data_IF_164379882362
#
_entry.id   IF_164379882362
#
_cell.length_a   1.000
_cell.length_b   1.000
_cell.length_c   1.000
_cell.angle_alpha   90.00
_cell.angle_beta   90.00
_cell.angle_gamma   90.00
#
_symmetry.space_group_name_H-M   'P 1'
#
loop_
_entity.id
_entity.type
_entity.pdbx_description
1 polymer ?
#
# COMPACT_ATOMS: atom_id res chain seq x y z
N UNK A 1 -6.11 -53.70 -21.47
CA UNK A 1 -5.67 -53.19 -22.70
C UNK A 1 -6.03 -51.69 -22.76
N UNK A 2 -6.00 -50.75 -22.24
CA UNK A 2 -6.43 -49.13 -22.57
C UNK A 2 -6.21 -48.71 -23.75
N UNK A 3 -6.96 -48.99 -24.29
CA UNK A 3 -7.44 -48.30 -26.01
C UNK A 3 -7.11 -46.86 -25.72
N UNK A 4 -6.32 -46.11 -25.74
CA UNK A 4 -6.54 -43.92 -26.17
C UNK A 4 -6.67 -44.41 -27.34
N UNK A 5 -8.57 -43.99 -27.23
CA UNK A 5 -8.95 -43.62 -28.80
C UNK A 5 -8.64 -42.55 -29.51
N UNK A 6 -8.24 -42.43 -30.58
CA UNK A 6 -7.90 -41.68 -31.37
C UNK A 6 -8.19 -40.19 -31.61
N UNK A 7 -7.81 -39.36 -30.90
CA UNK A 7 -8.40 -37.93 -30.71
C UNK A 7 -8.97 -37.32 -31.90
N UNK A 8 -9.30 -37.97 -32.96
CA UNK A 8 -10.07 -37.73 -34.13
C UNK A 8 -11.38 -38.41 -34.25
N UNK A 9 -11.59 -38.99 -33.31
CA UNK A 9 -12.67 -39.97 -33.12
C UNK A 9 -14.16 -38.35 -33.14
N UNK A 10 -15.20 -38.82 -33.73
CA UNK A 10 -16.00 -37.39 -33.95
C UNK A 10 -16.54 -37.84 -32.08
N UNK A 11 -16.33 -38.89 -31.64
CA UNK A 11 -17.24 -38.82 -30.18
C UNK A 11 -16.18 -38.28 -28.93
N UNK A 12 -14.82 -38.29 -29.64
CA UNK A 12 -14.15 -37.73 -28.81
C UNK A 12 -13.92 -36.05 -28.54
N UNK A 13 -14.11 -35.66 -30.42
CA UNK A 13 -13.92 -34.25 -30.54
C UNK A 13 -15.27 -33.50 -29.75
N UNK A 14 -16.38 -34.30 -29.20
CA UNK A 14 -17.87 -33.98 -28.44
C UNK A 14 -16.98 -33.42 -26.90
N UNK A 15 -15.96 -33.93 -26.41
CA UNK A 15 -15.77 -34.19 -25.15
C UNK A 15 -14.16 -33.03 -25.28
N UNK A 16 -13.91 -32.63 -26.51
CA UNK A 16 -12.70 -31.86 -26.34
C UNK A 16 -13.17 -30.05 -27.47
N UNK A 17 -14.55 -30.61 -27.38
CA UNK A 17 -15.17 -29.16 -27.94
C UNK A 17 -15.22 -28.17 -27.35
N UNK A 18 -14.65 -26.96 -27.70
CA UNK A 18 -14.07 -25.96 -26.76
C UNK A 18 -12.77 -26.21 -26.00
N UNK A 19 -12.03 -26.66 -25.97
CA UNK A 19 -11.17 -26.66 -24.94
C UNK A 19 -9.80 -26.86 -26.44
N UNK A 20 -8.86 -26.31 -26.12
CA UNK A 20 -7.78 -25.52 -26.96
C UNK A 20 -6.99 -27.19 -26.55
N UNK A 21 -6.87 -28.00 -27.63
CA UNK A 21 -5.82 -29.17 -27.40
C UNK A 21 -4.00 -28.45 -27.52
N UNK A 22 -3.97 -27.17 -27.59
CA UNK A 22 -2.49 -26.84 -26.96
C UNK A 22 -2.33 -26.64 -26.11
N UNK A 23 -1.13 -26.72 -25.11
CA UNK A 23 -1.34 -26.22 -23.58
C UNK A 23 -1.60 -24.67 -23.87
N UNK A 24 -2.44 -24.37 -22.56
CA UNK A 24 -2.65 -22.88 -22.43
C UNK A 24 -0.95 -22.51 -22.84
N UNK A 25 -0.12 -21.06 -23.51
CA UNK A 25 0.46 -20.49 -23.56
C UNK A 25 0.34 -19.31 -22.67
N UNK A 26 0.40 -19.32 -21.22
CA UNK A 26 0.23 -17.91 -20.19
C UNK A 26 1.63 -16.88 -20.76
N UNK A 27 1.17 -16.14 -21.39
CA UNK A 27 1.72 -14.57 -21.40
C UNK A 27 1.85 -13.95 -20.63
N UNK A 28 2.67 -12.85 -19.99
CA UNK A 28 2.60 -11.96 -18.90
C UNK A 28 1.18 -11.24 -19.43
N UNK A 29 0.24 -10.56 -19.10
CA UNK A 29 -0.82 -9.82 -19.28
C UNK A 29 -0.54 -8.67 -18.32
N UNK A 30 -0.15 -7.37 -18.68
CA UNK A 30 -0.28 -6.15 -18.44
C UNK A 30 -1.23 -5.95 -18.25
N UNK A 31 -1.63 -5.61 -16.76
CA UNK A 31 -2.55 -5.06 -15.82
C UNK A 31 -2.61 -3.72 -16.16
N UNK A 32 -1.05 -3.26 -15.79
CA UNK A 32 -0.40 -1.74 -15.56
C UNK A 32 0.53 -1.70 -16.49
N UNK A 33 0.83 -0.41 -17.27
CA UNK A 33 1.82 -0.35 -18.23
C UNK A 33 3.28 -0.82 -17.58
N UNK A 34 3.82 -1.55 -18.31
CA UNK A 34 5.47 -1.60 -17.70
C UNK A 34 6.51 -0.33 -17.61
N UNK A 35 5.88 0.26 -16.93
CA UNK A 35 6.37 1.74 -16.33
C UNK A 35 6.70 1.96 -15.17
N UNK A 36 8.09 2.51 -14.87
CA UNK A 36 8.65 3.21 -13.64
C UNK A 36 7.77 4.52 -13.43
N UNK A 37 7.45 4.57 -12.03
CA UNK A 37 7.07 5.88 -11.73
C UNK A 37 8.14 6.71 -11.27
N UNK A 38 7.86 8.00 -11.50
CA UNK A 38 8.44 9.14 -10.75
C UNK A 38 8.54 9.53 -8.99
N UNK A 39 7.83 8.20 -8.59
CA UNK A 39 7.32 8.34 -7.38
C UNK A 39 7.46 7.35 -6.47
N UNK A 40 7.87 6.91 -5.73
CA UNK A 40 7.74 5.63 -4.66
C UNK A 40 7.24 5.56 -3.69
N UNK A 41 6.24 4.68 -3.21
CA UNK A 41 5.35 5.17 -2.28
C UNK A 41 5.77 4.85 -0.73
N UNK A 42 5.45 5.59 -0.32
CA UNK A 42 5.75 5.48 1.01
C UNK A 42 5.22 4.51 2.06
N UNK A 43 6.01 3.75 2.84
CA UNK A 43 5.33 2.66 3.71
C UNK A 43 5.17 3.99 5.19
N UNK A 44 4.14 4.15 5.86
CA UNK A 44 3.72 4.80 6.71
C UNK A 44 4.91 4.66 7.94
N UNK A 45 6.15 5.09 7.83
CA UNK A 45 7.01 4.77 9.31
C UNK A 45 6.56 5.38 10.38
N UNK A 46 6.99 4.80 11.56
CA UNK A 46 6.45 5.40 12.95
C UNK A 46 8.19 5.54 13.67
N UNK A 47 7.78 6.50 14.13
CA UNK A 47 9.14 7.61 15.02
C UNK A 47 9.31 6.05 16.16
N UNK A 48 10.62 5.21 16.04
CA UNK A 48 10.71 4.45 17.34
C UNK A 48 10.93 5.34 18.85
N UNK A 49 10.18 4.52 19.20
CA UNK A 49 10.13 4.84 21.02
C UNK A 49 8.74 4.18 21.77
N UNK A 50 9.15 3.96 22.64
CA UNK A 50 7.81 3.75 23.65
C UNK A 50 6.54 4.52 23.88
N UNK A 51 5.65 4.27 23.74
CA UNK A 51 4.25 4.83 23.44
C UNK A 51 3.59 5.28 24.95
N UNK A 52 4.76 5.74 25.73
CA UNK A 52 4.44 6.21 27.22
C UNK A 52 3.56 5.43 27.93
N UNK A 53 3.58 3.88 27.89
CA UNK A 53 2.90 2.76 28.08
C UNK A 53 3.36 2.55 29.77
N UNK A 54 4.53 2.98 29.77
CA UNK A 54 5.18 2.90 31.29
C UNK A 54 4.56 3.88 32.66
N UNK A 55 4.31 4.55 32.23
CA UNK A 55 3.92 5.99 32.70
C UNK A 55 2.50 5.92 32.97
N UNK A 56 1.54 5.43 31.49
CA UNK A 56 0.34 5.30 31.96
C UNK A 56 -0.40 3.74 32.89
N UNK A 57 0.81 3.06 32.66
CA UNK A 57 0.46 1.83 33.88
C UNK A 57 0.48 2.15 35.20
N UNK A 58 1.69 3.18 35.30
CA UNK A 58 1.65 3.79 36.71
C UNK A 58 0.73 4.68 37.53
N UNK A 59 0.62 5.40 36.27
CA UNK A 59 -1.05 6.44 36.27
C UNK A 59 -2.04 5.08 36.85
N UNK A 60 -2.74 4.12 36.07
CA UNK A 60 -3.52 3.70 36.60
C UNK A 60 -3.52 2.55 37.51
N UNK A 61 -1.91 2.48 37.95
CA UNK A 61 -2.04 2.01 39.49
C UNK A 61 -2.29 2.78 40.64
N UNK A 62 -2.28 3.93 40.22
CA UNK A 62 -2.51 4.95 41.32
C UNK A 62 -3.95 5.31 41.73
N UNK A 63 -4.43 5.26 40.51
CA UNK A 63 -6.31 4.98 39.78
C UNK A 63 -6.75 4.47 41.02
N UNK A 64 -5.98 3.30 40.49
CA UNK A 64 -7.03 2.05 41.32
C UNK A 64 -6.96 1.67 43.00
N UNK A 65 -6.09 2.33 43.29
CA UNK A 65 -5.59 2.60 45.05
C UNK A 65 -6.49 3.63 45.07
N UNK A 66 -6.42 5.00 44.68
CA UNK A 66 -7.53 5.85 45.33
C UNK A 66 -8.54 6.22 44.97
N UNK A 67 -9.78 5.18 44.53
CA UNK A 67 -10.49 5.19 43.65
C UNK A 67 -11.23 6.14 42.85
N UNK A 68 -10.16 6.58 41.61
CA UNK A 68 -9.87 7.69 40.86
C UNK A 68 -9.77 8.91 41.11
N UNK A 69 -9.40 8.95 42.35
CA UNK A 69 -9.36 10.68 42.89
C UNK A 69 -8.14 11.16 42.39
N UNK A 70 -8.69 12.13 41.45
CA UNK A 70 -7.27 12.52 40.86
C UNK A 70 -6.19 13.54 41.54
N UNK A 71 -6.31 13.86 42.82
CA UNK A 71 -5.90 14.93 43.67
C UNK A 71 -4.21 14.18 44.50
N UNK A 72 -4.97 12.65 44.45
CA UNK A 72 -3.33 11.99 44.91
C UNK A 72 -2.99 11.49 44.48
N UNK A 73 -3.11 11.51 42.77
CA UNK A 73 -2.41 11.14 41.73
C UNK A 73 -1.27 11.78 40.50
N UNK A 74 -1.11 13.52 41.41
CA UNK A 74 -0.70 14.43 40.32
C UNK A 74 0.76 13.57 40.04
N UNK A 75 1.56 13.54 40.85
CA UNK A 75 3.04 13.01 40.46
C UNK A 75 3.00 12.35 38.56
N UNK A 76 2.05 10.73 39.08
CA UNK A 76 1.50 9.90 38.10
C UNK A 76 1.27 10.61 37.02
N UNK A 77 0.45 11.82 36.99
CA UNK A 77 -0.46 12.01 36.35
C UNK A 77 1.12 13.62 35.26
N UNK A 78 1.51 14.39 35.94
CA UNK A 78 3.05 14.93 35.49
C UNK A 78 3.68 14.14 34.99
N UNK A 79 4.63 12.96 35.37
CA UNK A 79 4.95 12.37 34.25
C UNK A 79 4.42 11.93 32.55
N UNK A 80 3.84 11.16 33.46
CA UNK A 80 2.48 11.04 31.92
C UNK A 80 2.56 11.64 31.02
N UNK A 81 1.89 13.21 31.75
CA UNK A 81 2.11 14.18 30.24
C UNK A 81 3.51 14.85 29.76
N UNK A 82 4.66 15.14 30.76
CA UNK A 82 5.76 15.21 30.25
C UNK A 82 5.84 14.16 29.10
N UNK A 83 5.99 12.75 29.64
CA UNK A 83 6.38 11.89 28.59
C UNK A 83 5.69 12.28 27.30
N UNK A 84 4.36 12.37 27.40
CA UNK A 84 3.41 12.87 25.94
C UNK A 84 3.43 13.59 25.07
N UNK A 85 4.08 14.42 26.03
CA UNK A 85 4.38 16.50 25.52
C UNK A 85 6.26 15.70 24.78
N UNK A 86 6.89 15.27 25.44
CA UNK A 86 8.25 14.80 24.71
C UNK A 86 7.80 13.57 23.33
N UNK A 87 6.94 12.79 23.39
CA UNK A 87 6.74 12.18 22.46
C UNK A 87 6.02 12.90 21.24
N UNK A 88 5.21 13.90 21.72
CA UNK A 88 4.70 14.45 20.57
C UNK A 88 5.55 15.22 19.58
N UNK A 89 6.57 15.99 20.11
CA UNK A 89 7.81 16.60 19.57
C UNK A 89 8.65 16.07 18.94
N UNK A 90 8.88 14.96 19.30
CA UNK A 90 9.58 13.52 18.28
C UNK A 90 9.47 12.87 17.30
N UNK A 91 7.55 12.93 17.45
CA UNK A 91 6.90 13.03 16.22
C UNK A 91 6.65 13.71 15.38
N UNK A 92 7.12 14.93 15.35
CA UNK A 92 6.72 16.36 14.99
C UNK A 92 8.48 16.34 14.31
N UNK A 93 9.25 16.28 14.96
CA UNK A 93 10.45 15.98 14.61
C UNK A 93 10.66 15.41 13.14
N UNK A 94 10.74 13.96 13.93
CA UNK A 94 10.56 12.70 12.79
C UNK A 94 9.94 13.05 11.32
N UNK A 95 8.49 13.40 11.37
CA UNK A 95 7.34 14.19 9.96
C UNK A 95 8.14 14.95 9.67
N UNK A 96 8.96 16.15 10.39
CA UNK A 96 9.85 17.51 9.16
C UNK A 96 10.73 16.60 8.81
N UNK A 97 11.19 15.74 9.59
CA UNK A 97 13.01 14.88 9.01
C UNK A 97 12.43 14.28 7.66
N UNK A 98 11.55 12.79 8.14
CA UNK A 98 11.06 12.93 7.03
C UNK A 98 10.79 13.44 5.85
N UNK A 99 9.64 14.23 6.05
CA UNK A 99 9.26 15.57 5.02
C UNK A 99 10.63 16.41 4.10
N UNK A 100 11.48 16.78 4.60
CA UNK A 100 12.75 17.44 4.48
C UNK A 100 13.79 16.72 3.28
N UNK A 101 14.00 15.48 3.68
CA UNK A 101 14.51 14.54 2.20
C UNK A 101 15.51 15.15 1.91
N UNK A 102 16.75 15.34 2.60
CA UNK A 102 17.80 16.58 2.76
C UNK A 102 18.58 14.73 1.89
N UNK A 103 19.23 15.63 0.95
CA UNK A 103 20.14 15.01 0.46
C UNK A 103 21.66 14.61 0.61
N UNK A 104 22.11 13.90 1.10
CA UNK A 104 23.75 13.98 1.62
C UNK A 104 24.01 13.42 2.91
N UNK A 105 22.94 13.14 3.49
CA UNK A 105 22.85 12.14 5.34
C UNK A 105 23.46 10.98 5.31
N UNK A 106 24.70 10.65 5.38
CA UNK A 106 25.68 9.68 5.87
C UNK A 106 25.07 8.17 6.03
N UNK A 107 23.87 7.79 5.72
CA UNK A 107 23.40 6.35 5.77
C UNK A 107 23.49 5.61 3.96
N UNK A 108 24.02 4.49 4.08
CA UNK A 108 24.76 3.51 2.91
C UNK A 108 22.52 3.39 2.20
N UNK A 109 21.87 3.70 2.70
CA UNK A 109 20.09 3.97 2.21
C UNK A 109 19.77 4.95 2.51
N UNK A 110 19.11 5.09 0.97
CA UNK A 110 18.39 6.41 0.55
C UNK A 110 17.35 6.17 1.03
N UNK A 111 16.56 7.02 2.23
CA UNK A 111 14.99 7.57 2.24
C UNK A 111 14.14 7.88 1.55
N UNK A 112 12.89 6.96 1.55
CA UNK A 112 12.00 6.86 0.47
C UNK A 112 11.62 8.75 -0.47
N UNK A 113 12.02 9.53 1.31
CA UNK A 113 11.75 10.99 1.04
C UNK A 113 12.70 11.64 -0.30
N UNK A 114 14.48 11.06 0.35
CA UNK A 114 15.22 11.57 -0.15
C UNK A 114 15.19 10.73 -2.26
N UNK A 115 14.89 9.53 -2.00
CA UNK A 115 14.66 8.72 -3.70
C UNK A 115 13.41 9.73 -4.18
N UNK A 116 12.26 10.12 -3.61
CA UNK A 116 11.32 10.94 -4.25
C UNK A 116 12.02 11.69 -4.65
N UNK A 117 12.73 12.83 -4.02
CA UNK A 117 13.48 14.24 -4.16
C UNK A 117 14.15 14.06 -5.77
N UNK A 118 15.00 12.86 -5.85
CA UNK A 118 15.87 12.24 -6.71
C UNK A 118 14.85 12.20 -7.87
N UNK A 119 14.38 11.63 -8.12
CA UNK A 119 13.25 11.29 -9.02
C UNK A 119 12.39 12.72 -9.63
N UNK A 120 12.15 13.62 -8.65
CA UNK A 120 11.71 14.67 -9.36
C UNK A 120 13.01 16.01 -10.17
N UNK A 121 14.12 15.94 -9.46
CA UNK A 121 15.39 16.18 -10.07
C UNK A 121 15.44 15.85 -11.45
N UNK A 122 14.67 14.53 -11.23
CA UNK A 122 15.71 13.42 -12.72
C UNK A 122 14.58 12.68 -12.72
N UNK A 123 13.13 13.33 -13.61
CA UNK A 123 11.92 12.57 -14.02
C UNK A 123 12.22 11.92 -15.18
N UNK A 124 12.06 10.58 -15.07
CA UNK A 124 12.34 9.31 -16.37
C UNK A 124 11.53 10.04 -17.86
N UNK A 125 12.28 10.22 -18.78
CA UNK A 125 11.60 11.11 -19.98
C UNK A 125 10.84 9.76 -20.67
N UNK A 126 10.14 8.77 -20.69
CA UNK A 126 9.04 8.33 -21.49
C UNK A 126 7.98 8.07 -20.35
N UNK A 127 7.92 8.25 -19.09
CA UNK A 127 6.74 7.53 -18.18
C UNK A 127 6.74 8.99 -17.28
N UNK A 128 6.43 10.07 -18.21
CA UNK A 128 6.61 11.12 -16.33
C UNK A 128 5.54 11.51 -16.31
N UNK A 129 4.10 11.32 -16.31
CA UNK A 129 2.80 11.83 -16.15
C UNK A 129 1.98 10.02 -16.37
N UNK A 130 1.36 10.19 -15.15
CA UNK A 130 0.43 8.49 -15.14
C UNK A 130 -0.63 9.19 -16.43
N UNK A 131 -0.66 8.24 -17.19
CA UNK A 131 -2.08 7.94 -18.11
C UNK A 131 -2.51 7.22 -17.54
N UNK A 132 -3.05 7.81 -15.90
CA UNK A 132 -4.72 7.57 -16.45
C UNK A 132 -5.41 8.22 -16.82
N UNK A 133 -5.50 6.61 -17.85
CA UNK A 133 -6.71 6.57 -17.76
C UNK A 133 -7.03 6.30 -16.76
N UNK A 134 -7.94 7.32 -16.43
CA UNK A 134 -9.34 7.63 -15.95
C UNK A 134 -10.07 6.97 -16.90
N UNK A 135 -9.93 5.45 -17.52
CA UNK A 135 -11.00 4.55 -17.81
C UNK A 135 -12.45 5.36 -18.65
N UNK A 136 -12.01 6.50 -19.50
CA UNK A 136 -12.42 6.69 -20.69
C UNK A 136 -12.49 5.34 -21.54
N UNK A 137 -13.84 4.92 -21.79
CA UNK A 137 -13.48 3.98 -23.18
C UNK A 137 -13.14 4.68 -24.13
N UNK A 138 -12.25 3.96 -25.01
CA UNK A 138 -12.37 4.38 -26.54
C UNK A 138 -13.21 4.97 -27.12
N UNK A 139 -13.35 5.84 -28.33
CA UNK A 139 -14.40 6.37 -28.49
C UNK A 139 -15.69 5.23 -29.30
N UNK A 140 -14.86 4.36 -29.90
CA UNK A 140 -15.74 3.37 -30.12
C UNK A 140 -15.89 1.92 -29.77
N UNK A 141 -15.63 1.75 -28.47
CA UNK A 141 -15.85 1.04 -27.62
C UNK A 141 -17.47 0.31 -27.02
N UNK A 142 -17.82 -0.90 -26.83
CA UNK A 142 -18.74 -1.22 -26.88
C UNK A 142 -19.31 -1.37 -24.94
N UNK A 143 -20.58 -0.40 -24.63
CA UNK A 143 -20.91 -0.54 -23.57
C UNK A 143 -21.00 -1.58 -22.81
N UNK A 144 -21.03 -2.86 -23.24
CA UNK A 144 -21.09 -4.74 -23.24
C UNK A 144 -20.16 -5.28 -22.68
N UNK A 145 -18.06 -4.77 -23.34
CA UNK A 145 -17.82 -5.10 -22.51
C UNK A 145 -16.75 -4.75 -20.93
N UNK A 146 -17.19 -5.77 -20.18
CA UNK A 146 -17.06 -4.87 -18.58
C UNK A 146 -15.29 -5.97 -18.54
N UNK A 147 -14.63 -5.31 -19.29
CA UNK A 147 -12.89 -5.51 -19.04
C UNK A 147 -12.43 -5.03 -17.58
N UNK A 148 -13.19 -4.23 -17.08
CA UNK A 148 -12.74 -4.18 -16.19
C UNK A 148 -13.25 -4.32 -14.64
N UNK A 149 -14.56 -5.42 -14.87
CA UNK A 149 -15.38 -5.80 -13.83
C UNK A 149 -15.78 -4.86 -13.06
N UNK A 150 -16.51 -4.43 -13.65
CA UNK A 150 -17.01 -2.55 -12.47
C UNK A 150 -18.54 -2.93 -12.29
N UNK A 151 -19.26 -4.02 -13.06
CA UNK A 151 -20.63 -4.04 -13.40
C UNK A 151 -21.05 -4.22 -11.81
N UNK A 152 -20.77 -4.72 -10.61
CA UNK A 152 -21.12 -5.24 -9.49
C UNK A 152 -20.36 -4.63 -8.25
N UNK A 153 -19.25 -3.42 -8.84
CA UNK A 153 -18.97 -2.97 -7.69
C UNK A 153 -19.79 -1.61 -6.89
N UNK A 154 -19.63 -1.37 -5.86
CA UNK A 154 -20.90 -0.19 -5.63
C UNK A 154 -19.95 0.81 -5.58
N UNK A 155 -20.62 2.02 -6.01
CA UNK A 155 -20.31 3.48 -6.13
C UNK A 155 -19.74 3.78 -7.00
N UNK A 156 -19.73 2.63 -8.12
CA UNK A 156 -19.11 3.50 -9.86
C UNK A 156 -20.39 3.44 -10.84
N UNK A 157 -20.51 4.31 -11.73
CA UNK A 157 -21.23 4.33 -12.88
C UNK A 157 -20.51 2.94 -13.57
N UNK A 158 -22.26 2.60 -13.97
CA UNK A 158 -21.65 1.62 -14.96
C UNK A 158 -21.52 2.22 -16.74
#
# INVERSE_FOLDING_TARGET
MFLSSPIFKESSLARYAGKTLLPRKSFFQEILPLSSKNQLSVKKAKPEGSACTQELQMLFGCFKKWEYDDLQCKLQQDMYTRCVAQNAKRVEEFNATSKKGVLGEGNKVLTTSQANRLMELYPQPDLGKAPYRKMKRLPTQSYADDLFRRKNVPGKPS
#
